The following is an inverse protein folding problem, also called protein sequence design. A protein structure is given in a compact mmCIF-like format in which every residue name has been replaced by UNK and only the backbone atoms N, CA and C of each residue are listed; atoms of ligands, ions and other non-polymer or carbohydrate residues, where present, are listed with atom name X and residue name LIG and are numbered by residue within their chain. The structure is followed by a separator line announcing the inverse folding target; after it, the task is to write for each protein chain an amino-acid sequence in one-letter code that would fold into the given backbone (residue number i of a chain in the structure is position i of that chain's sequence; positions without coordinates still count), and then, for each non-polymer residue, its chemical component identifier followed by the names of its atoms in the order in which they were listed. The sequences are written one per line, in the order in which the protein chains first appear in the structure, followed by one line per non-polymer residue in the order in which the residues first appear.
data_IF_420729822945
#
_entry.id   IF_420729822945
#
_cell.length_a   1.000
_cell.length_b   1.000
_cell.length_c   1.000
_cell.angle_alpha   90.00
_cell.angle_beta   90.00
_cell.angle_gamma   90.00
#
_symmetry.space_group_name_H-M   'P 1'
#
loop_
_entity.id
_entity.type
_entity.pdbx_description
1 polymer ?
#
# COMPACT_ATOMS: atom_id res chain seq x y z
N UNK A 1 -5.84 -3.17 -2.98
CA UNK A 1 -4.71 -1.78 -3.34
C UNK A 1 -5.71 -1.44 -4.27
N UNK A 2 -5.24 0.35 -3.95
CA UNK A 2 -6.40 1.17 -5.43
C UNK A 2 -5.77 1.50 -6.45
N UNK A 3 -4.52 2.18 -5.70
CA UNK A 3 -3.22 2.11 -7.09
C UNK A 3 -2.48 2.19 -6.23
N UNK A 4 -1.17 2.35 -7.19
CA UNK A 4 0.29 2.50 -7.14
C UNK A 4 0.66 3.50 -8.15
N UNK A 5 2.16 3.90 -7.61
CA UNK A 5 3.20 4.52 -8.47
C UNK A 5 4.16 4.67 -8.09
N UNK A 6 5.20 5.04 -8.93
CA UNK A 6 6.85 4.97 -8.33
C UNK A 6 6.93 6.03 -7.87
N UNK A 7 7.93 5.74 -6.97
CA UNK A 7 8.69 6.76 -5.88
C UNK A 7 9.64 7.33 -6.80
N UNK A 8 9.49 8.77 -6.95
CA UNK A 8 10.60 9.75 -7.60
C UNK A 8 11.56 9.33 -7.09
N UNK A 9 12.35 9.56 -5.91
CA UNK A 9 13.22 10.18 -4.94
C UNK A 9 13.88 8.76 -4.16
N UNK A 10 12.59 7.35 -4.68
CA UNK A 10 13.02 6.51 -4.36
C UNK A 10 12.97 5.31 -5.13
N UNK A 11 14.16 5.03 -6.09
CA UNK A 11 14.06 3.94 -6.83
C UNK A 11 13.46 2.76 -6.63
N UNK A 12 14.15 2.15 -5.50
CA UNK A 12 13.88 1.10 -5.20
C UNK A 12 12.38 0.62 -4.39
N UNK A 13 11.69 1.81 -4.19
CA UNK A 13 10.46 1.76 -3.85
C UNK A 13 9.33 2.67 -4.16
N UNK A 14 7.84 1.90 -4.24
CA UNK A 14 6.86 2.79 -4.81
C UNK A 14 6.08 3.27 -3.70
N UNK A 15 5.49 3.81 -3.85
CA UNK A 15 4.11 4.53 -3.16
C UNK A 15 2.71 3.37 -3.78
N UNK A 16 2.04 2.78 -2.61
CA UNK A 16 0.97 2.25 -2.69
C UNK A 16 -0.32 3.09 -2.04
N UNK A 17 -1.48 2.73 -2.82
CA UNK A 17 -2.91 3.32 -1.73
C UNK A 17 -3.74 1.94 -1.44
N UNK A 18 -4.04 1.87 -0.06
CA UNK A 18 -5.01 1.42 0.20
C UNK A 18 -6.29 1.71 0.82
N UNK A 19 -7.26 0.99 0.62
CA UNK A 19 -8.10 1.86 1.02
C UNK A 19 -8.70 0.18 2.35
N UNK A 20 -8.76 0.51 3.49
CA UNK A 20 -9.22 0.07 4.72
C UNK A 20 -10.45 -0.39 4.89
N UNK A 21 -11.15 -1.17 5.06
CA UNK A 21 -12.83 -1.38 5.75
C UNK A 21 -13.16 -1.76 7.00
N UNK A 22 -13.13 -1.09 7.94
CA UNK A 22 -13.39 -1.58 9.29
C UNK A 22 -14.77 -2.11 9.29
N UNK A 23 -15.01 -3.31 9.56
CA UNK A 23 -15.98 -3.57 9.86
C UNK A 23 -16.57 -4.42 11.72
N UNK A 24 -18.06 -4.12 11.66
CA UNK A 24 -18.42 -4.66 13.23
C UNK A 24 -18.70 -5.81 13.60
N UNK A 25 -19.50 -6.09 14.57
CA UNK A 25 -19.51 -7.14 14.38
C UNK A 25 -20.99 -7.76 13.82
N UNK A 26 -21.42 -6.98 13.03
CA UNK A 26 -22.98 -7.60 12.07
C UNK A 26 -22.16 -7.20 10.80
N UNK A 27 -20.75 -7.70 10.74
CA UNK A 27 -20.34 -7.48 8.92
C UNK A 27 -20.73 -6.34 8.48
N UNK A 28 -21.24 -5.11 9.19
CA UNK A 28 -21.23 -3.51 8.80
C UNK A 28 -20.03 -2.92 8.25
N UNK A 29 -20.07 -2.03 7.27
CA UNK A 29 -18.71 -1.29 7.48
C UNK A 29 -19.15 -0.38 8.04
N UNK A 30 -17.87 0.15 8.82
CA UNK A 30 -18.25 1.12 9.96
C UNK A 30 -17.55 2.37 9.49
N UNK A 31 -16.48 1.76 9.02
CA UNK A 31 -14.84 2.76 9.00
C UNK A 31 -14.50 2.56 7.41
N UNK A 32 -14.00 3.71 6.84
CA UNK A 32 -13.38 3.80 5.80
C UNK A 32 -12.16 4.39 5.28
N UNK A 33 -11.08 3.72 5.07
CA UNK A 33 -9.80 4.57 5.03
C UNK A 33 -9.10 4.49 4.38
N UNK A 34 -8.86 5.51 3.60
CA UNK A 34 -8.22 5.54 2.04
C UNK A 34 -6.43 6.07 2.55
N UNK A 35 -5.41 5.56 2.59
CA UNK A 35 -3.74 5.62 2.75
C UNK A 35 -3.14 5.26 1.70
N UNK A 36 -1.92 5.99 1.60
CA UNK A 36 -0.58 5.60 1.06
C UNK A 36 0.77 5.30 1.71
N UNK A 37 1.11 4.22 1.65
CA UNK A 37 2.24 3.24 2.02
C UNK A 37 3.21 3.19 1.00
N UNK A 38 4.59 3.33 1.63
CA UNK A 38 5.85 2.81 1.19
C UNK A 38 5.87 1.36 0.54
N UNK A 39 6.37 0.80 -0.18
CA UNK A 39 6.68 -0.21 -0.26
C UNK A 39 7.81 -0.50 -1.23
N UNK A 40 8.92 -1.72 -0.69
CA UNK A 40 10.03 -1.70 -1.61
C UNK A 40 9.73 -2.76 -2.66
N UNK A 41 10.25 -2.74 -3.93
CA UNK A 41 10.27 -3.47 -4.77
C UNK A 41 10.78 -4.89 -4.85
N UNK A 42 9.66 -5.98 -5.62
CA UNK A 42 10.63 -7.07 -5.25
C UNK A 42 11.80 -6.83 -5.94
N UNK A 43 12.36 -6.95 -7.01
CA UNK A 43 13.61 -6.52 -7.84
C UNK A 43 14.32 -6.34 -7.40
N UNK A 44 14.40 -5.10 -6.53
CA UNK A 44 15.25 -4.05 -5.45
C UNK A 44 15.46 -5.01 -3.94
N UNK A 45 15.08 -6.39 -3.86
CA UNK A 45 15.35 -7.50 -2.59
C UNK A 45 16.31 -8.43 -3.06
N UNK A 46 16.15 -8.59 -4.44
CA UNK A 46 16.88 -9.82 -5.21
C UNK A 46 18.59 -8.95 -5.37
N UNK A 47 18.20 -7.75 -5.97
CA UNK A 47 19.95 -7.10 -5.51
C UNK A 47 20.48 -6.77 -4.61
N UNK A 48 20.43 -7.71 -3.40
CA UNK A 48 21.14 -7.50 -2.28
C UNK A 48 21.11 -8.62 -1.79
N UNK A 49 21.18 -9.85 -2.29
CA UNK A 49 20.87 -11.35 -1.65
C UNK A 49 22.42 -12.30 -2.83
#
# INVERSE_FOLDING_TARGET
MISKRESKSRPNAGLVEFETRGLNQRDEVVVILRRTGMMIKKSSLEEDS
#
